data_IF_877987490704
#
_entry.id   IF_877987490704
#
_cell.length_a   1.000
_cell.length_b   1.000
_cell.length_c   1.000
_cell.angle_alpha   90.00
_cell.angle_beta   90.00
_cell.angle_gamma   90.00
#
_symmetry.space_group_name_H-M   'P 1'
#
loop_
_entity.id
_entity.type
_entity.pdbx_description
1 polymer ?
#
# COMPACT_ATOMS: atom_id res chain seq x y z
N UNK A 1 1.56 0.77 4.14
CA UNK A 1 0.00 -0.32 4.67
C UNK A 1 -0.06 -1.56 4.49
N UNK A 2 0.08 -2.36 3.15
CA UNK A 2 0.36 -3.58 3.18
C UNK A 2 1.12 -4.04 4.23
N UNK A 3 2.71 -3.74 4.08
CA UNK A 3 3.73 -4.25 4.79
C UNK A 3 3.21 -4.43 5.98
N UNK A 4 2.16 -3.44 6.86
CA UNK A 4 1.91 -3.26 7.96
C UNK A 4 0.65 -3.69 8.37
N UNK A 5 -0.30 -3.99 7.64
CA UNK A 5 -1.04 -4.88 7.70
C UNK A 5 -0.58 -6.43 7.69
N UNK A 6 0.51 -6.92 6.84
CA UNK A 6 1.08 -8.15 6.95
C UNK A 6 1.44 -8.34 8.53
N UNK A 7 2.16 -7.26 9.37
CA UNK A 7 2.87 -7.70 9.96
C UNK A 7 1.87 -7.89 11.47
N UNK A 8 0.97 -6.92 11.36
CA UNK A 8 0.53 -6.98 12.58
C UNK A 8 -0.39 -8.06 12.50
N UNK A 9 -0.99 -8.90 11.56
CA UNK A 9 -1.87 -9.80 11.14
C UNK A 9 -0.98 -10.94 11.73
N UNK A 10 0.48 -11.11 11.62
CA UNK A 10 1.56 -11.90 11.56
C UNK A 10 1.63 -12.00 13.04
N UNK A 11 1.72 -10.39 14.32
CA UNK A 11 1.93 -10.49 15.72
C UNK A 11 0.44 -10.85 15.76
N UNK A 12 -0.42 -11.42 15.40
CA UNK A 12 -1.73 -11.18 15.80
C UNK A 12 -2.42 -10.30 16.66
N UNK A 13 -2.09 -9.11 15.60
CA UNK A 13 -2.98 -7.64 16.45
C UNK A 13 -3.87 -7.77 15.39
N UNK A 14 -5.03 -7.06 15.73
CA UNK A 14 -5.97 -6.82 14.90
C UNK A 14 -6.22 -5.38 14.02
N UNK A 15 -6.22 -6.03 12.91
CA UNK A 15 -5.87 -5.40 11.29
C UNK A 15 -6.44 -3.85 10.84
N UNK A 16 -6.57 -2.77 11.29
CA UNK A 16 -7.72 -1.62 10.33
C UNK A 16 -7.32 -1.00 9.53
N UNK A 17 -7.61 -1.52 8.25
CA UNK A 17 -7.52 -0.83 6.84
C UNK A 17 -8.22 0.33 6.54
N UNK A 18 -7.90 1.32 5.92
CA UNK A 18 -6.66 1.48 5.30
C UNK A 18 -5.18 1.57 6.44
N UNK A 19 -5.92 2.16 7.81
CA UNK A 19 -5.00 2.37 8.97
C UNK A 19 -5.85 2.71 9.96
N UNK A 20 -5.05 2.92 11.35
CA UNK A 20 -6.13 2.62 12.59
C UNK A 20 -6.76 4.01 12.80
N UNK A 21 -6.00 5.14 12.03
CA UNK A 21 -6.69 6.34 12.42
C UNK A 21 -7.79 7.25 11.00
N UNK A 22 -7.79 6.23 10.03
CA UNK A 22 -8.43 6.64 9.00
C UNK A 22 -9.44 5.65 8.13
N UNK A 23 -10.67 5.67 7.99
CA UNK A 23 -11.44 4.94 7.26
C UNK A 23 -11.38 5.27 5.34
N UNK A 24 -11.61 3.35 4.79
CA UNK A 24 -12.00 3.71 3.33
C UNK A 24 -12.58 5.30 2.89
N UNK A 25 -13.78 6.10 3.42
CA UNK A 25 -14.22 6.83 3.14
C UNK A 25 -13.23 8.37 3.19
N UNK A 26 -12.13 8.35 3.98
CA UNK A 26 -11.65 9.27 4.29
C UNK A 26 -9.80 9.58 3.52
N UNK A 27 -10.25 8.95 2.43
CA UNK A 27 -8.62 9.10 1.69
C UNK A 27 -8.07 9.72 1.60
N UNK A 28 -8.36 11.31 1.75
CA UNK A 28 -8.58 12.67 1.28
C UNK A 28 -7.39 13.04 2.80
N UNK A 29 -7.77 12.78 3.54
CA UNK A 29 -7.30 12.72 4.94
C UNK A 29 -5.86 12.23 5.39
N UNK A 30 -6.18 10.76 4.92
CA UNK A 30 -5.30 9.68 4.63
C UNK A 30 -4.02 10.34 3.41
N UNK A 31 -4.22 11.08 2.10
CA UNK A 31 -3.57 11.44 1.66
C UNK A 31 -2.27 12.68 2.37
N UNK A 32 -3.24 13.67 3.35
CA UNK A 32 -2.74 15.00 3.54
C UNK A 32 -1.90 14.19 4.47
N UNK A 33 -2.19 13.26 5.05
CA UNK A 33 -1.36 12.70 6.84
C UNK A 33 0.08 11.98 5.94
N UNK A 34 -0.04 11.15 4.78
CA UNK A 34 1.41 10.98 3.81
C UNK A 34 2.06 12.53 3.80
N UNK A 35 1.79 13.14 3.31
CA UNK A 35 2.37 14.68 2.67
C UNK A 35 2.83 15.24 4.25
N UNK A 36 2.13 15.21 5.19
CA UNK A 36 2.78 15.69 6.44
C UNK A 36 3.75 14.87 7.10
N UNK A 37 3.26 13.56 6.87
CA UNK A 37 4.36 12.31 7.61
C UNK A 37 6.12 12.24 6.74
N UNK A 38 5.85 12.50 5.44
CA UNK A 38 6.94 12.14 4.65
C UNK A 38 7.17 13.24 3.56
N UNK A 39 6.32 14.13 3.34
CA UNK A 39 6.78 14.93 2.33
C UNK A 39 8.40 16.42 2.87
N UNK A 40 8.31 15.94 4.28
CA UNK A 40 9.66 16.93 4.52
C UNK A 40 11.05 16.55 4.06
N UNK A 41 11.08 15.16 3.87
CA UNK A 41 12.17 14.47 3.68
C UNK A 41 12.89 14.61 2.17
N UNK A 42 13.79 14.53 2.32
CA UNK A 42 14.67 14.81 0.90
C UNK A 42 14.17 13.71 -0.08
N UNK A 43 14.74 13.69 -1.31
CA UNK A 43 14.00 12.97 -2.51
C UNK A 43 15.03 11.77 -2.39
N UNK A 44 15.99 11.69 -1.97
CA UNK A 44 16.93 10.44 -1.68
C UNK A 44 16.24 9.61 -0.50
N UNK A 45 15.94 10.22 0.19
CA UNK A 45 15.41 9.20 1.42
C UNK A 45 13.71 8.71 1.31
N UNK A 46 13.10 9.68 0.51
CA UNK A 46 11.95 9.01 -0.07
C UNK A 46 12.20 7.78 -1.54
N UNK A 47 12.96 7.92 -1.86
CA UNK A 47 13.32 7.09 -3.07
C UNK A 47 13.77 5.57 -1.99
N UNK A 48 14.86 5.93 -1.25
CA UNK A 48 15.79 4.66 -0.30
C UNK A 48 14.32 3.83 0.39
N UNK A 49 13.87 5.09 1.17
CA UNK A 49 12.37 4.33 1.90
C UNK A 49 11.45 3.62 0.71
N UNK A 50 10.81 4.06 -0.36
CA UNK A 50 10.31 3.60 -0.96
C UNK A 50 10.59 2.06 -1.85
N UNK A 51 12.61 2.37 -2.20
CA UNK A 51 12.77 0.47 -2.58
C UNK A 51 12.81 -0.46 -1.62
N UNK A 52 13.04 0.16 -0.53
CA UNK A 52 13.29 -0.69 1.11
C UNK A 52 12.06 -1.40 0.75
N UNK A 53 10.66 -0.46 0.82
CA UNK A 53 9.42 -0.91 0.73
C UNK A 53 8.89 -2.02 -0.34
N UNK A 54 9.36 -2.07 -1.61
CA UNK A 54 9.15 -2.63 -2.69
C UNK A 54 9.96 -3.99 -2.37
N UNK A 55 10.98 -3.60 -1.88
CA UNK A 55 12.14 -5.33 -1.69
C UNK A 55 11.43 -6.16 -0.50
N UNK A 56 10.60 -5.38 0.03
CA UNK A 56 9.90 -5.62 1.39
C UNK A 56 8.62 -6.89 0.71
N UNK A 57 7.67 -6.39 -0.52
CA UNK A 57 6.71 -6.45 -0.74
C UNK A 57 7.14 -7.33 -2.06
N UNK A 58 8.36 -7.60 -2.67
CA UNK A 58 8.96 -8.70 -3.52
C UNK A 58 9.14 -10.02 -2.14
N UNK A 59 9.88 -9.88 -1.01
CA UNK A 59 10.17 -10.59 -0.19
C UNK A 59 8.97 -11.16 0.38
N UNK A 60 7.79 -10.53 0.65
CA UNK A 60 6.39 -10.83 1.07
C UNK A 60 5.35 -11.86 0.06
N UNK A 61 5.73 -11.31 -0.91
CA UNK A 61 5.44 -12.39 -1.74
C UNK A 61 6.12 -13.53 -2.06
N UNK A 62 7.08 -13.32 -1.84
CA UNK A 62 7.55 -15.06 -1.94
C UNK A 62 7.46 -15.63 -0.91
N UNK A 63 6.83 -15.31 0.39
CA UNK A 63 6.58 -16.07 1.41
C UNK A 63 5.27 -16.45 1.41
N UNK A 64 4.45 -16.08 0.49
CA UNK A 64 2.99 -16.21 0.24
C UNK A 64 2.94 -17.85 -0.45
N UNK A 65 2.06 -18.59 -0.11
CA UNK A 65 1.76 -19.56 -1.02
C UNK A 65 0.83 -18.77 -2.13
N UNK A 66 0.81 -19.49 -3.59
CA UNK A 66 -0.22 -19.44 -4.36
C UNK A 66 -1.35 -19.24 -3.77
N UNK A 67 -2.13 -20.01 -3.16
CA UNK A 67 -3.49 -19.93 -2.54
C UNK A 67 -3.86 -18.78 -2.07
N UNK A 68 -2.74 -18.38 -0.63
CA UNK A 68 -2.63 -16.94 0.14
C UNK A 68 -2.59 -16.18 -0.59
N UNK A 69 -2.35 -15.62 -2.03
CA UNK A 69 -1.84 -14.48 -2.83
C UNK A 69 -3.34 -14.43 -3.66
N UNK A 70 -3.74 -15.53 -4.38
CA UNK A 70 -4.55 -15.82 -5.57
C UNK A 70 -5.93 -15.83 -5.02
N UNK A 71 -6.53 -16.62 -3.93
CA UNK A 71 -7.56 -16.90 -3.55
C UNK A 71 -8.02 -16.04 -2.56
N UNK A 72 -9.53 -15.85 -2.33
CA UNK A 72 -9.98 -15.34 -1.83
C UNK A 72 -9.84 -15.86 -0.17
N UNK A 73 -10.42 -15.00 0.73
CA UNK A 73 -10.58 -15.58 2.78
C UNK A 73 -9.04 -16.03 2.84
N UNK A 74 -8.02 -16.19 2.56
CA UNK A 74 -6.72 -16.10 2.98
C UNK A 74 -6.24 -15.49 4.14
N UNK A 75 -6.86 -14.23 3.95
CA UNK A 75 -6.07 -13.20 5.08
C UNK A 75 -7.54 -12.72 5.45
N UNK A 76 -7.40 -11.84 6.74
CA UNK A 76 -8.32 -11.14 7.64
C UNK A 76 -8.18 -9.54 7.23
N UNK A 77 -7.50 -9.47 6.89
CA UNK A 77 -6.93 -8.22 6.71
C UNK A 77 -7.75 -7.92 5.58
N UNK A 78 -7.22 -8.47 4.79
CA UNK A 78 -7.97 -8.75 3.21
C UNK A 78 -9.51 -8.73 3.10
N UNK A 79 -10.17 -9.46 4.01
CA UNK A 79 -11.80 -9.64 3.90
C UNK A 79 -12.02 -8.81 4.19
N UNK A 80 -11.25 -7.99 5.66
CA UNK A 80 -12.33 -6.81 6.53
C UNK A 80 -11.93 -5.27 5.16
N UNK A 81 -10.84 -5.54 4.67
CA UNK A 81 -10.82 -4.00 3.92
C UNK A 81 -12.18 -3.60 2.96
N UNK A 82 -12.65 -4.43 2.68
CA UNK A 82 -14.05 -4.26 1.55
C UNK A 82 -15.31 -4.72 2.23
N UNK A 83 -16.36 -3.95 2.69
CA UNK A 83 -17.61 -4.43 2.91
C UNK A 83 -18.37 -5.23 2.27
N UNK A 84 -18.30 -5.02 0.90
CA UNK A 84 -19.24 -5.92 -0.06
C UNK A 84 -18.72 -6.76 -0.92
N UNK A 85 -17.34 -6.46 -1.44
CA UNK A 85 -16.40 -7.02 -2.39
C UNK A 85 -15.49 -8.15 -1.52
N UNK A 86 -15.20 -9.57 -1.72
CA UNK A 86 -13.94 -10.09 -1.53
C UNK A 86 -12.79 -9.85 -1.98
N UNK A 87 -12.08 -9.62 -1.68
CA UNK A 87 -10.98 -8.96 -2.65
C UNK A 87 -9.44 -9.88 -1.93
N UNK A 88 -8.80 -11.00 -3.16
CA UNK A 88 -7.49 -11.75 -2.72
C UNK A 88 -6.39 -10.58 -2.35
N UNK A 89 -5.14 -11.09 -1.84
CA UNK A 89 -4.24 -10.42 -1.41
C UNK A 89 -3.72 -9.73 -2.47
N UNK A 90 -3.13 -10.13 -3.69
CA UNK A 90 -2.94 -9.87 -4.85
C UNK A 90 -3.53 -8.40 -5.67
N UNK A 91 -4.77 -8.16 -5.26
CA UNK A 91 -5.17 -7.27 -5.52
C UNK A 91 -4.80 -6.01 -4.64
N UNK A 92 -4.86 -6.16 -3.52
CA UNK A 92 -4.71 -4.80 -2.62
C UNK A 92 -3.20 -4.78 -2.81
N UNK A 93 -2.07 -6.04 -3.12
CA UNK A 93 -0.84 -5.62 -3.49
C UNK A 93 -0.58 -4.32 -4.81
N UNK A 94 -1.23 -4.83 -5.91
CA UNK A 94 -1.48 -4.46 -7.45
C UNK A 94 -2.25 -2.65 -7.23
N UNK A 95 -3.38 -2.55 -6.13
CA UNK A 95 -3.74 -0.90 -6.00
C UNK A 95 -3.11 0.14 -5.44
N UNK A 96 -1.71 -0.81 -5.02
CA UNK A 96 -0.79 0.05 -3.66
C UNK A 96 0.48 -0.03 -4.66
N UNK A 97 0.64 -0.05 -5.37
CA UNK A 97 1.84 -0.66 -6.20
C UNK A 97 1.91 -0.42 -8.20
N UNK A 98 1.44 -0.68 -8.89
CA UNK A 98 1.35 -1.41 -10.05
C UNK A 98 0.83 -0.15 -10.55
N UNK A 99 -0.67 -0.03 -10.49
CA UNK A 99 -1.97 1.22 -10.62
C UNK A 99 -1.16 2.54 -9.89
N UNK A 100 -1.04 2.72 -8.90
CA UNK A 100 -0.45 4.26 -8.58
C UNK A 100 1.11 4.31 -9.55
N UNK A 101 1.71 3.67 -9.51
CA UNK A 101 3.21 3.29 -10.05
C UNK A 101 3.01 4.32 -11.46
N UNK A 102 2.01 3.60 -11.85
CA UNK A 102 1.55 4.28 -13.73
C UNK A 102 1.12 5.37 -13.52
N UNK A 103 0.11 5.86 -12.84
CA UNK A 103 -0.50 6.93 -12.71
C UNK A 103 0.01 8.25 -12.15
N UNK A 104 1.39 8.15 -11.06
CA UNK A 104 2.08 9.14 -10.77
C UNK A 104 3.19 9.25 -11.54
N UNK A 105 3.17 8.22 -12.69
CA UNK A 105 4.78 8.46 -13.11
C UNK A 105 3.63 9.85 -14.49
N UNK A 106 2.68 9.46 -14.98
CA UNK A 106 2.65 10.33 -15.94
C UNK A 106 2.44 12.22 -15.19
N UNK A 107 1.74 11.78 -13.83
CA UNK A 107 1.55 13.41 -12.90
C UNK A 107 3.24 13.74 -13.67
N UNK A 108 4.16 12.92 -12.81
CA UNK A 108 5.61 13.22 -12.93
C UNK A 108 6.60 13.70 -13.75
N UNK A 109 6.20 13.51 -15.34
CA UNK A 109 6.30 13.50 -16.04
C UNK A 109 5.92 15.29 -16.54
N UNK A 110 4.33 14.55 -16.79
CA UNK A 110 3.74 16.50 -16.77
C UNK A 110 4.59 17.58 -15.56
N UNK A 111 4.81 17.54 -14.88
CA UNK A 111 5.49 18.39 -13.75
C UNK A 111 6.84 18.35 -14.47
N UNK A 112 7.67 17.72 -14.60
CA UNK A 112 8.63 18.07 -14.89
C UNK A 112 8.86 18.93 -16.78
N UNK A 113 7.95 18.67 -17.45
CA UNK A 113 7.41 19.27 -18.91
C UNK A 113 7.57 20.99 -17.93
N UNK A 114 6.70 21.19 -17.09
CA UNK A 114 6.49 22.32 -16.90
C UNK A 114 7.17 23.45 -16.56
N UNK A 115 8.04 22.36 -15.52
CA UNK A 115 9.03 23.15 -13.91
C UNK A 115 10.76 23.13 -14.48
N UNK A 116 10.85 22.38 -15.55
CA UNK A 116 11.88 22.37 -16.22
C UNK A 116 12.09 22.69 -17.22
#
# INVERSE_FOLDING_TARGET
MVLKWKEDERNGLQVKTPSDKFKWNQLGELYQWFTDTYAHLSLQELKAKLNENINSISAMIDSLSEEELFEPHMRKWADEATKTATWEVYKFIHVNTVAPFGTFRTKIRKWKKIVL
#
